data_IF_953330212795
#
_entry.id   IF_953330212795
#
_cell.length_a   1.000
_cell.length_b   1.000
_cell.length_c   1.000
_cell.angle_alpha   90.00
_cell.angle_beta   90.00
_cell.angle_gamma   90.00
#
_symmetry.space_group_name_H-M   'P 1'
#
loop_
_entity.id
_entity.type
_entity.pdbx_description
1 polymer ?
#
# COMPACT_ATOMS: atom_id res chain seq x y z
N UNK A 1 0.52 26.33 -49.50
CA UNK A 1 0.70 26.33 -48.25
C UNK A 1 0.03 26.05 -47.42
N UNK A 2 -0.22 25.02 -47.10
CA UNK A 2 -0.04 24.18 -45.72
C UNK A 2 -0.39 25.10 -44.60
N UNK A 3 -1.23 23.76 -43.52
CA UNK A 3 -1.29 23.77 -42.18
C UNK A 3 -2.54 24.95 -41.72
N UNK A 4 -3.18 24.40 -41.00
CA UNK A 4 -3.20 23.59 -39.78
C UNK A 4 -4.52 22.61 -39.43
N UNK A 5 -4.83 21.53 -38.88
CA UNK A 5 -5.73 20.69 -38.12
C UNK A 5 -5.79 20.99 -36.89
N UNK A 6 -6.59 21.77 -36.25
CA UNK A 6 -6.86 21.98 -34.43
C UNK A 6 -7.63 20.74 -34.16
N UNK A 7 -6.95 19.43 -34.02
CA UNK A 7 -7.32 18.70 -33.34
C UNK A 7 -7.75 18.96 -31.57
N UNK A 8 -9.45 19.39 -31.53
CA UNK A 8 -9.89 19.32 -30.36
C UNK A 8 -10.54 17.83 -29.66
N UNK A 9 -8.97 17.23 -29.20
CA UNK A 9 -9.30 15.86 -28.63
C UNK A 9 -10.04 16.68 -26.96
N UNK A 10 -10.95 16.07 -26.82
CA UNK A 10 -11.91 15.72 -26.05
C UNK A 10 -11.04 14.58 -24.98
N UNK A 11 -10.15 15.04 -23.75
CA UNK A 11 -9.60 14.32 -22.92
C UNK A 11 -10.60 14.02 -21.60
N UNK A 12 -11.14 12.76 -21.80
CA UNK A 12 -12.37 12.61 -20.64
C UNK A 12 -11.36 12.67 -19.37
N UNK A 13 -11.73 12.71 -18.49
CA UNK A 13 -11.35 12.65 -17.36
C UNK A 13 -11.74 11.00 -16.77
N UNK A 14 -10.72 10.12 -16.57
CA UNK A 14 -11.30 8.77 -16.42
C UNK A 14 -11.80 8.65 -14.58
N UNK A 15 -12.54 8.01 -14.56
CA UNK A 15 -13.02 7.77 -13.11
C UNK A 15 -12.04 6.84 -12.04
N UNK A 16 -12.02 7.26 -11.11
CA UNK A 16 -10.66 6.90 -10.18
C UNK A 16 -11.23 5.21 -10.74
N UNK A 17 -10.75 3.96 -11.46
CA UNK A 17 -10.64 2.74 -11.30
C UNK A 17 -10.77 2.21 -10.32
N UNK A 18 -11.30 1.63 -9.77
CA UNK A 18 -11.15 0.86 -8.55
C UNK A 18 -10.40 -0.04 -8.55
N UNK A 19 -8.74 0.04 -8.04
CA UNK A 19 -7.33 -0.45 -8.00
C UNK A 19 -7.78 -1.60 -7.79
N UNK A 20 -7.28 -2.89 -8.79
CA UNK A 20 -7.33 -4.06 -8.29
C UNK A 20 -6.50 -4.57 -7.86
N UNK A 21 -7.05 -4.23 -6.02
CA UNK A 21 -5.86 -4.13 -4.83
C UNK A 21 -6.06 -5.41 -4.43
N UNK A 22 -4.68 -6.11 -4.74
CA UNK A 22 -4.46 -7.50 -3.46
C UNK A 22 -5.37 -7.53 -2.76
N UNK A 23 -6.10 -8.10 -2.54
CA UNK A 23 -6.88 -8.19 -1.01
C UNK A 23 -5.60 -9.03 -0.17
N UNK A 24 -5.12 -8.30 1.09
CA UNK A 24 -3.87 -8.92 2.00
C UNK A 24 -4.57 -8.98 2.67
N UNK A 25 -5.02 -10.68 3.17
CA UNK A 25 -5.55 -11.23 4.50
C UNK A 25 -4.68 -10.89 5.61
N UNK A 26 -4.74 -10.38 7.09
CA UNK A 26 -3.84 -10.35 8.10
C UNK A 26 -3.59 -12.24 8.62
N UNK A 27 -2.38 -12.31 8.72
CA UNK A 27 -2.20 -13.60 9.38
C UNK A 27 -1.61 -13.66 10.70
N UNK A 28 -0.40 -12.73 10.69
CA UNK A 28 -0.44 -12.26 12.09
C UNK A 28 -0.02 -10.94 12.19
N UNK A 29 -0.75 -9.97 13.21
CA UNK A 29 -0.88 -8.81 13.54
C UNK A 29 0.19 -8.57 15.02
N UNK A 30 0.81 -7.31 14.34
CA UNK A 30 2.32 -7.11 16.05
C UNK A 30 0.87 -5.59 15.80
N UNK A 31 1.58 -5.36 17.60
CA UNK A 31 1.06 -4.07 18.23
C UNK A 31 1.99 -2.91 18.08
N UNK A 32 2.86 -3.15 17.25
CA UNK A 32 4.13 -1.95 17.39
C UNK A 32 4.75 -1.73 15.73
N UNK A 33 5.20 -1.13 15.25
CA UNK A 33 5.44 -0.78 14.21
C UNK A 33 7.24 0.17 14.71
N UNK A 34 8.56 -0.06 13.56
CA UNK A 34 9.57 0.38 14.02
C UNK A 34 9.74 1.95 13.02
N UNK A 35 10.11 2.81 13.22
CA UNK A 35 10.36 3.67 12.74
C UNK A 35 11.42 3.65 11.91
N UNK A 36 11.29 4.06 10.50
CA UNK A 36 12.67 3.44 9.29
C UNK A 36 13.60 4.92 9.53
N UNK A 37 13.34 5.79 10.20
CA UNK A 37 14.00 7.19 10.35
C UNK A 37 14.85 7.18 11.43
N UNK A 38 14.45 6.39 12.54
CA UNK A 38 15.62 6.26 13.74
C UNK A 38 15.73 4.92 14.38
N UNK A 39 14.89 3.49 14.21
CA UNK A 39 14.75 2.31 14.60
C UNK A 39 14.02 2.18 15.72
N UNK A 40 13.33 3.40 16.68
CA UNK A 40 12.33 2.99 17.60
C UNK A 40 11.22 2.60 17.34
N UNK A 41 10.47 1.59 18.13
CA UNK A 41 9.77 0.78 18.40
C UNK A 41 8.49 2.00 18.86
N UNK A 42 7.31 2.13 18.17
CA UNK A 42 6.41 2.64 17.59
C UNK A 42 5.26 2.32 17.43
N UNK A 43 4.21 2.35 18.45
CA UNK A 43 2.79 1.63 18.97
C UNK A 43 2.12 1.91 17.52
N UNK A 44 1.93 0.76 17.20
CA UNK A 44 1.22 0.74 15.42
C UNK A 44 0.15 1.54 15.13
N UNK A 45 -0.81 2.42 15.49
CA UNK A 45 -1.58 3.36 15.44
C UNK A 45 -1.02 4.75 15.27
N UNK A 46 0.30 5.17 15.71
CA UNK A 46 0.71 6.38 16.18
C UNK A 46 0.81 6.75 14.62
N UNK A 47 0.46 8.01 14.52
CA UNK A 47 0.78 8.29 13.45
C UNK A 47 2.08 9.40 12.90
N UNK A 48 2.96 9.35 14.11
CA UNK A 48 4.27 10.44 14.49
C UNK A 48 5.14 9.74 15.39
N UNK A 49 6.29 9.79 15.13
CA UNK A 49 7.06 8.70 15.80
C UNK A 49 7.49 9.74 17.41
N UNK A 50 7.27 9.07 18.43
CA UNK A 50 7.38 10.10 19.25
C UNK A 50 9.12 10.34 20.07
N UNK A 51 10.17 9.40 19.59
CA UNK A 51 11.43 9.48 19.50
C UNK A 51 11.67 10.68 18.64
N UNK A 52 11.99 10.60 17.25
CA UNK A 52 12.34 11.40 16.48
C UNK A 52 11.41 12.71 15.90
N UNK A 53 9.69 12.55 15.79
CA UNK A 53 9.33 13.73 15.01
C UNK A 53 8.88 12.79 13.80
N UNK A 54 9.26 11.86 13.61
CA UNK A 54 8.99 11.32 12.01
C UNK A 54 7.86 10.77 11.79
N UNK A 55 7.10 11.73 10.76
CA UNK A 55 5.70 11.20 10.17
C UNK A 55 5.98 10.01 9.64
N UNK A 56 4.83 8.92 10.01
CA UNK A 56 4.41 7.95 8.98
C UNK A 56 3.37 8.31 7.89
N UNK A 57 3.77 7.75 6.84
CA UNK A 57 2.83 7.98 5.36
C UNK A 57 1.84 6.47 5.77
N UNK A 58 0.57 7.05 6.00
CA UNK A 58 -0.33 5.37 6.30
C UNK A 58 -1.23 5.40 4.55
N UNK A 59 -1.18 4.51 4.00
CA UNK A 59 -2.22 4.12 2.95
C UNK A 59 -3.11 3.03 3.84
N UNK A 60 -4.62 3.31 4.22
CA UNK A 60 -5.29 2.82 4.56
C UNK A 60 -6.28 1.81 2.95
N UNK A 61 -5.86 2.12 2.14
CA UNK A 61 -6.88 1.39 0.80
C UNK A 61 -5.86 0.40 0.32
N UNK A 62 -4.55 1.32 -0.25
CA UNK A 62 -3.41 0.50 -0.80
C UNK A 62 -2.50 -0.31 0.44
N UNK A 63 -2.40 -0.10 1.70
CA UNK A 63 -1.25 0.33 2.40
C UNK A 63 -1.19 -1.62 2.78
N UNK A 64 -0.70 -1.54 3.95
CA UNK A 64 -0.63 -2.62 4.87
C UNK A 64 -1.86 -2.64 5.56
N UNK A 65 -2.63 -3.61 6.26
CA UNK A 65 -3.93 -3.47 6.21
C UNK A 65 -3.76 -3.15 8.66
N UNK A 66 -2.39 -3.29 8.83
CA UNK A 66 -1.95 -3.28 10.12
C UNK A 66 -1.71 -2.28 10.61
N UNK A 67 -0.53 -1.20 9.95
CA UNK A 67 -0.16 -0.16 10.16
C UNK A 67 -0.20 0.90 8.94
N UNK A 68 -0.89 0.49 7.57
CA UNK A 68 -0.82 1.66 6.84
C UNK A 68 0.29 1.68 5.95
N UNK A 69 1.73 1.06 6.25
CA UNK A 69 2.29 1.10 5.87
C UNK A 69 2.43 0.77 4.31
N UNK A 70 3.18 1.72 3.06
CA UNK A 70 3.10 1.20 1.57
C UNK A 70 3.56 0.07 1.57
N UNK A 71 2.49 -0.68 0.15
CA UNK A 71 2.95 -1.65 -0.22
C UNK A 71 4.78 -2.38 -0.75
N UNK A 72 5.28 -1.10 -1.16
CA UNK A 72 7.07 -1.00 -1.30
C UNK A 72 7.96 -1.49 0.12
N UNK A 73 6.89 -1.19 0.87
CA UNK A 73 7.39 -1.80 2.77
C UNK A 73 7.33 -3.55 2.83
N UNK A 74 6.16 -4.04 1.93
CA UNK A 74 6.21 -5.47 2.43
C UNK A 74 7.12 -6.06 1.68
N UNK A 75 7.82 -7.32 2.37
CA UNK A 75 8.54 -8.00 1.37
C UNK A 75 8.14 -9.57 1.40
N UNK A 76 8.45 -10.18 -0.06
CA UNK A 76 7.41 -11.56 -0.23
C UNK A 76 8.51 -12.47 0.39
N UNK A 77 8.09 -13.37 1.08
CA UNK A 77 8.57 -14.40 1.92
C UNK A 77 8.78 -15.62 1.20
N UNK A 78 7.14 -16.30 0.59
CA UNK A 78 7.05 -17.26 0.26
C UNK A 78 5.93 -17.27 -0.73
N UNK A 79 5.61 -17.23 -1.89
CA UNK A 79 3.99 -17.66 -3.00
C UNK A 79 3.40 -16.09 -2.63
N UNK A 80 2.53 -16.37 -2.15
CA UNK A 80 1.45 -15.12 -1.64
C UNK A 80 1.59 -15.28 -0.22
N UNK A 81 2.49 -15.50 1.07
CA UNK A 81 3.34 -14.71 2.05
C UNK A 81 3.97 -13.88 1.76
N UNK A 82 3.61 -12.85 2.46
CA UNK A 82 4.46 -11.39 2.34
C UNK A 82 4.79 -11.12 4.18
N UNK A 83 5.97 -10.21 4.48
CA UNK A 83 5.43 -9.72 5.68
C UNK A 83 6.17 -8.09 5.78
N UNK A 84 5.44 -7.51 6.45
CA UNK A 84 5.52 -5.95 6.54
C UNK A 84 6.81 -5.31 7.15
N UNK A 85 7.75 -4.81 6.69
CA UNK A 85 8.94 -4.17 6.75
C UNK A 85 8.95 -3.07 8.08
N UNK A 86 7.65 -2.96 8.22
CA UNK A 86 7.13 -1.65 8.89
C UNK A 86 6.72 -2.20 10.50
N UNK A 87 5.64 -3.21 10.42
CA UNK A 87 5.11 -3.20 11.92
C UNK A 87 5.51 -5.01 11.62
N UNK A 88 6.07 -5.65 11.06
CA UNK A 88 6.66 -7.32 10.73
C UNK A 88 5.58 -8.20 10.78
N UNK A 89 4.29 -7.61 10.60
CA UNK A 89 2.95 -8.51 10.49
C UNK A 89 2.76 -9.22 8.97
N UNK A 90 2.66 -10.46 9.37
CA UNK A 90 2.43 -11.35 8.16
C UNK A 90 1.62 -11.29 7.28
N UNK A 91 1.06 -11.46 6.78
CA UNK A 91 -0.10 -11.00 5.40
C UNK A 91 0.33 -12.02 3.91
N UNK A 92 -0.70 -12.35 4.00
CA UNK A 92 -1.40 -13.63 2.82
C UNK A 92 -2.32 -12.37 2.09
N UNK A 93 -1.66 -12.76 0.56
CA UNK A 93 -2.66 -12.41 -0.69
C UNK A 93 -3.48 -13.28 -0.81
N UNK A 94 -4.73 -12.72 -0.45
CA UNK A 94 -6.05 -13.84 -1.44
C UNK A 94 -6.16 -13.25 -2.50
N UNK A 95 -6.28 -14.32 -3.53
CA UNK A 95 -7.06 -14.53 -4.63
C UNK A 95 -8.49 -14.39 -5.05
N UNK A 96 -8.71 -12.92 -4.94
CA UNK A 96 -10.51 -13.06 -4.92
C UNK A 96 -10.54 -13.93 -6.15
N UNK A 97 -11.87 -14.75 -6.46
CA UNK A 97 -12.34 -15.90 -7.13
C UNK A 97 -13.23 -14.65 -7.68
N UNK A 98 -12.83 -14.57 -9.22
CA UNK A 98 -13.66 -13.40 -10.15
C UNK A 98 -13.21 -12.59 -11.16
N UNK A 99 -11.78 -12.75 -11.09
CA UNK A 99 -11.22 -12.11 -12.18
C UNK A 99 -10.13 -13.32 -13.37
N UNK A 100 -11.24 -14.13 -13.58
CA UNK A 100 -10.68 -15.01 -14.71
C UNK A 100 -10.44 -14.14 -16.18
N UNK A 101 -9.00 -13.84 -16.13
CA UNK A 101 -8.90 -13.23 -17.52
C UNK A 101 -8.85 -14.40 -18.31
N UNK A 102 -9.87 -14.95 -19.50
CA UNK A 102 -10.06 -15.59 -20.51
C UNK A 102 -10.23 -14.56 -22.16
#
# INVERSE_FOLDING_TARGET
>A
QQQATTGTGRVQPQPPQPRREPALRVRTRSDSKVCPSCGGSVEVAAEICPSCGFRFTIDRDSGCPVCGAPLSRLSRLSGDLFVCGICFSELERVTVPGTGQR
#
